data_IF_980126760367
#
_entry.id   IF_980126760367
#
_cell.length_a   1.000
_cell.length_b   1.000
_cell.length_c   1.000
_cell.angle_alpha   90.00
_cell.angle_beta   90.00
_cell.angle_gamma   90.00
#
_symmetry.space_group_name_H-M   'P 1'
#
loop_
_entity.id
_entity.type
_entity.pdbx_description
1 polymer ?
#
# COMPACT_ATOMS: atom_id res chain seq x y z
N UNK A 1 13.45 3.55 -1.70
CA UNK A 1 13.90 2.54 -1.74
C UNK A 1 12.40 1.87 -1.54
N UNK A 2 11.53 1.87 -0.76
CA UNK A 2 10.40 1.46 -0.75
C UNK A 2 9.27 1.29 -2.54
N UNK A 3 9.79 2.20 -2.98
CA UNK A 3 8.55 1.62 -4.51
C UNK A 3 9.60 0.65 -5.48
N UNK A 4 10.90 0.67 -5.10
CA UNK A 4 11.36 -0.64 -5.16
C UNK A 4 11.03 -1.86 -5.04
N UNK A 5 11.05 -2.11 -3.47
CA UNK A 5 10.57 -3.20 -2.93
C UNK A 5 9.09 -3.55 -3.50
N UNK A 6 8.33 -2.63 -3.42
CA UNK A 6 6.79 -2.49 -3.78
C UNK A 6 6.82 -3.17 -5.63
N UNK A 7 7.14 -2.27 -6.51
CA UNK A 7 6.99 -2.40 -7.77
C UNK A 7 8.10 -3.14 -8.54
N UNK A 8 9.49 -3.73 -8.09
CA UNK A 8 10.22 -4.40 -8.93
C UNK A 8 11.59 -3.40 -8.99
N UNK A 9 12.81 -4.02 -9.88
CA UNK A 9 13.56 -2.69 -9.68
C UNK A 9 13.67 -1.83 -10.99
N UNK A 10 12.54 -2.05 -11.87
CA UNK A 10 12.44 -1.53 -13.88
C UNK A 10 11.56 -0.45 -13.60
N UNK A 11 11.16 -0.05 -12.07
CA UNK A 11 9.72 1.17 -11.95
C UNK A 11 10.98 2.39 -12.54
N UNK A 12 10.44 3.51 -12.57
CA UNK A 12 11.36 4.53 -13.07
C UNK A 12 10.52 6.04 -11.91
N UNK A 13 9.23 6.03 -12.85
CA UNK A 13 8.49 7.64 -11.85
C UNK A 13 6.77 7.43 -12.26
N UNK A 14 6.33 7.74 -11.54
CA UNK A 14 4.91 8.14 -11.53
C UNK A 14 4.26 9.22 -10.39
N UNK A 15 3.35 9.59 -10.65
CA UNK A 15 2.50 10.16 -9.99
C UNK A 15 1.24 10.08 -9.00
N UNK A 16 1.24 10.68 -8.18
CA UNK A 16 0.25 9.92 -6.94
C UNK A 16 -0.45 10.61 -6.71
N UNK A 17 -1.74 10.89 -6.62
CA UNK A 17 -2.83 12.07 -5.94
C UNK A 17 -3.84 10.59 -4.73
N UNK A 18 -3.28 11.08 -3.56
CA UNK A 18 -3.61 10.43 -2.31
C UNK A 18 -5.07 11.31 -2.01
N UNK A 19 -6.03 11.04 -1.57
CA UNK A 19 -7.78 11.34 -1.97
C UNK A 19 -8.15 10.47 -0.84
N UNK A 20 -9.12 11.06 0.28
CA UNK A 20 -9.75 10.87 1.23
C UNK A 20 -11.29 11.11 0.94
N UNK A 21 -12.31 9.83 1.62
CA UNK A 21 -13.69 10.15 1.03
C UNK A 21 -14.08 10.96 3.03
N UNK A 22 -15.65 11.18 3.41
CA UNK A 22 -15.67 11.67 3.98
C UNK A 22 -16.44 10.96 5.60
N UNK A 23 -15.96 9.09 5.11
CA UNK A 23 -16.29 8.10 5.77
C UNK A 23 -14.78 7.43 5.73
N UNK A 24 -13.88 8.39 5.85
CA UNK A 24 -12.35 7.77 5.68
C UNK A 24 -12.11 6.80 5.17
N UNK A 25 -12.67 6.15 3.42
CA UNK A 25 -11.82 5.49 2.93
C UNK A 25 -10.51 6.25 2.05
N UNK A 26 -9.94 5.52 1.78
CA UNK A 26 -8.78 6.12 1.54
C UNK A 26 -8.57 5.90 0.32
N UNK A 27 -8.13 6.54 -1.13
CA UNK A 27 -8.08 6.21 -2.62
C UNK A 27 -7.09 7.12 -3.09
N UNK A 28 -5.80 6.20 -3.76
CA UNK A 28 -4.78 6.55 -4.48
C UNK A 28 -4.74 5.94 -5.77
N UNK A 29 -4.78 7.57 -6.39
CA UNK A 29 -4.47 6.99 -7.89
C UNK A 29 -3.08 7.08 -8.51
N UNK A 30 -2.78 6.31 -9.47
CA UNK A 30 -1.76 6.40 -9.79
C UNK A 30 -1.27 6.60 -10.98
N UNK A 31 -0.45 7.36 -11.89
CA UNK A 31 -0.20 7.25 -13.20
C UNK A 31 1.71 7.03 -13.28
N UNK A 32 1.71 5.64 -14.05
CA UNK A 32 2.88 5.43 -14.03
C UNK A 32 3.98 5.99 -15.85
N UNK A 33 5.07 6.09 -15.06
CA UNK A 33 5.64 6.01 -17.03
C UNK A 33 5.17 5.00 -18.24
N UNK A 34 5.11 5.33 -18.97
CA UNK A 34 4.28 4.44 -19.90
C UNK A 34 3.36 3.88 -19.84
N UNK A 35 2.56 4.30 -18.96
CA UNK A 35 1.05 3.81 -19.01
C UNK A 35 0.22 3.89 -20.49
N UNK A 36 -0.30 2.29 -20.58
CA UNK A 36 -0.92 2.64 -22.16
C UNK A 36 -2.54 2.12 -21.30
N UNK A 37 -3.29 3.00 -22.32
CA UNK A 37 -4.69 2.04 -22.05
C UNK A 37 -5.25 0.96 -22.93
N UNK A 38 -5.46 0.07 -22.31
CA UNK A 38 -5.95 -1.50 -22.95
C UNK A 38 -7.07 -1.54 -23.51
N UNK A 39 -7.15 -1.64 -25.10
CA UNK A 39 -8.36 -1.98 -25.63
C UNK A 39 -9.69 -2.88 -24.71
N UNK A 40 -9.01 -3.53 -24.10
CA UNK A 40 -10.05 -4.52 -23.12
C UNK A 40 -9.71 -4.51 -22.21
N UNK A 41 -10.17 -3.59 -20.75
CA UNK A 41 -10.10 -3.18 -19.51
C UNK A 41 -10.93 -4.42 -18.39
N UNK A 42 -12.18 -5.15 -19.02
CA UNK A 42 -12.80 -6.33 -18.50
C UNK A 42 -12.42 -7.26 -18.59
N UNK A 43 -11.16 -7.72 -17.90
CA UNK A 43 -11.18 -9.19 -17.75
C UNK A 43 -11.10 -9.64 -16.43
N UNK A 44 -12.56 -9.90 -16.41
CA UNK A 44 -13.29 -10.42 -15.11
C UNK A 44 -13.23 -11.86 -14.82
N UNK A 45 -11.94 -12.68 -15.23
CA UNK A 45 -11.33 -14.25 -15.06
C UNK A 45 -10.16 -13.84 -14.61
N UNK A 46 -9.38 -12.91 -14.87
CA UNK A 46 -8.06 -12.40 -14.60
C UNK A 46 -8.48 -11.97 -12.80
N UNK A 47 -7.47 -12.50 -11.87
CA UNK A 47 -7.42 -11.85 -10.60
C UNK A 47 -7.14 -10.35 -10.05
N UNK A 48 -7.82 -9.36 -9.77
CA UNK A 48 -6.59 -8.60 -9.08
C UNK A 48 -7.84 -6.76 -9.26
N UNK A 49 -7.27 -6.51 -8.21
CA UNK A 49 -6.52 -4.42 -8.53
C UNK A 49 -5.38 -4.28 -8.19
N UNK A 50 -4.73 -3.56 -8.39
CA UNK A 50 -3.58 -3.14 -8.52
C UNK A 50 -3.30 -2.92 -7.06
N UNK A 51 -3.74 -2.10 -5.67
CA UNK A 51 -3.80 -3.18 -4.72
C UNK A 51 -4.78 -2.31 -3.96
N UNK A 52 -4.58 -2.82 -2.43
CA UNK A 52 -5.54 -2.38 -1.41
C UNK A 52 -5.30 -2.20 0.11
N UNK A 53 -5.81 -1.40 0.69
CA UNK A 53 -4.90 -0.79 1.92
C UNK A 53 -6.00 -1.66 3.19
N UNK A 54 -5.00 -1.95 4.30
CA UNK A 54 -6.34 -2.11 5.47
C UNK A 54 -5.59 -1.48 6.58
N UNK A 55 -6.37 -1.04 7.32
CA UNK A 55 -5.67 -0.55 8.66
C UNK A 55 -5.94 -1.71 9.96
N UNK A 56 -4.40 -1.41 10.21
CA UNK A 56 -4.50 -2.43 11.68
C UNK A 56 -3.59 -1.92 12.50
N UNK A 57 -3.55 -1.54 14.07
CA UNK A 57 -2.57 -0.99 14.65
C UNK A 57 -1.54 -2.03 14.78
N UNK A 58 -1.42 -3.23 14.87
CA UNK A 58 -0.52 -4.23 15.04
C UNK A 58 0.21 -5.14 13.69
N UNK A 59 0.42 -3.73 12.93
CA UNK A 59 1.33 -4.31 11.37
C UNK A 59 1.79 -5.47 11.14
N UNK A 60 3.00 -5.65 12.28
CA UNK A 60 3.77 -7.15 12.55
C UNK A 60 2.87 -8.21 12.60
N UNK A 61 1.73 -8.25 13.61
CA UNK A 61 0.93 -9.44 13.88
C UNK A 61 0.16 -9.85 12.61
N UNK A 62 -0.52 -9.04 11.64
CA UNK A 62 -1.10 -8.93 10.30
C UNK A 62 -0.04 -9.49 9.24
N UNK A 63 1.00 -8.87 9.68
CA UNK A 63 1.73 -9.59 8.27
C UNK A 63 2.36 -11.14 8.57
N UNK A 64 2.67 -11.56 9.57
CA UNK A 64 2.61 -12.79 9.97
C UNK A 64 1.60 -13.47 9.83
N UNK A 65 0.17 -13.01 10.09
CA UNK A 65 -0.75 -13.80 9.68
C UNK A 65 -1.11 -14.37 8.12
N UNK A 66 -0.66 -12.96 7.34
CA UNK A 66 -0.85 -12.97 6.07
C UNK A 66 0.20 -14.25 5.66
N UNK A 67 1.65 -13.95 5.95
CA UNK A 67 2.54 -15.04 5.56
C UNK A 67 2.33 -16.89 5.92
N UNK A 68 1.79 -16.59 7.34
CA UNK A 68 0.94 -17.89 7.48
C UNK A 68 -0.18 -18.50 6.58
N UNK A 69 -1.22 -17.80 5.90
CA UNK A 69 -1.60 -17.82 5.01
C UNK A 69 -1.33 -18.10 3.61
N UNK A 70 0.08 -17.86 3.82
CA UNK A 70 0.52 -18.50 2.15
C UNK A 70 0.93 -17.44 1.33
N UNK A 71 0.49 -15.88 2.29
CA UNK A 71 1.19 -14.69 1.40
C UNK A 71 2.65 -14.57 1.70
N UNK A 72 3.13 -13.34 1.34
CA UNK A 72 4.44 -12.47 1.00
C UNK A 72 4.89 -11.84 1.45
N UNK A 73 5.82 -11.24 2.38
CA UNK A 73 6.12 -9.99 2.50
C UNK A 73 7.48 -9.32 1.27
N UNK A 74 6.48 -7.99 0.79
CA UNK A 74 7.12 -7.38 -0.20
C UNK A 74 8.26 -6.47 0.04
N UNK A 75 7.86 -5.95 1.33
CA UNK A 75 9.07 -5.33 2.20
C UNK A 75 9.52 -6.17 3.18
N UNK A 76 11.02 -6.10 3.96
CA UNK A 76 11.64 -6.65 4.68
C UNK A 76 11.28 -6.39 6.03
N UNK A 77 11.21 -4.95 6.19
CA UNK A 77 10.39 -4.82 7.69
C UNK A 77 9.40 -3.18 7.58
N UNK A 78 8.94 -3.49 8.40
CA UNK A 78 7.95 -2.08 8.62
C UNK A 78 8.89 -0.89 8.30
N UNK A 79 7.99 0.12 7.80
CA UNK A 79 8.43 1.26 7.53
C UNK A 79 8.01 2.34 8.46
N UNK A 80 8.70 2.84 9.41
CA UNK A 80 8.39 3.80 10.47
C UNK A 80 8.13 5.51 9.80
N UNK A 81 6.89 5.83 10.21
CA UNK A 81 6.73 7.84 10.06
C UNK A 81 7.06 8.29 11.52
N UNK A 82 7.55 9.49 11.75
CA UNK A 82 8.18 10.37 12.65
C UNK A 82 8.17 9.46 13.61
N UNK A 83 9.88 8.59 13.63
CA UNK A 83 9.92 7.95 14.70
C UNK A 83 10.75 8.45 16.32
N UNK A 84 10.11 7.84 17.02
CA UNK A 84 10.32 8.61 18.56
C UNK A 84 8.97 9.38 18.86
N UNK A 85 8.46 10.02 18.16
CA UNK A 85 7.12 11.18 17.90
C UNK A 85 5.68 10.14 18.06
N UNK A 86 5.30 9.64 17.00
CA UNK A 86 4.01 8.70 16.41
C UNK A 86 4.82 7.26 16.42
N UNK A 87 3.59 6.56 16.87
CA UNK A 87 3.39 4.59 16.47
C UNK A 87 3.26 4.46 15.08
N UNK A 88 3.30 5.44 13.94
CA UNK A 88 3.23 5.10 12.38
C UNK A 88 3.97 4.31 11.60
N UNK A 89 3.42 3.30 11.30
CA UNK A 89 4.27 2.35 10.88
C UNK A 89 3.63 1.66 9.45
N UNK A 90 4.24 1.13 8.52
CA UNK A 90 3.12 0.43 7.54
C UNK A 90 4.16 -0.95 6.81
N UNK A 91 3.68 -1.54 6.09
CA UNK A 91 4.23 -2.76 5.39
C UNK A 91 3.25 -2.68 4.07
N UNK A 92 4.42 -3.11 2.87
CA UNK A 92 3.55 -3.82 1.89
C UNK A 92 3.45 -5.53 1.82
N UNK A 93 2.84 -5.98 1.60
CA UNK A 93 2.31 -7.64 1.40
C UNK A 93 1.92 -8.12 -0.33
N UNK A 94 2.00 -9.45 0.12
CA UNK A 94 1.23 -9.61 -0.85
C UNK A 94 0.68 -11.44 -0.80
N UNK A 95 -1.14 -11.35 -1.07
CA UNK A 95 -1.56 -12.82 -0.91
C UNK A 95 -1.27 -13.50 -1.63
N UNK A 96 -1.77 -14.69 -1.34
CA UNK A 96 -1.62 -16.17 -2.39
C UNK A 96 -2.24 -16.21 -3.79
N UNK A 97 -2.65 -15.03 -3.94
CA UNK A 97 -3.22 -14.80 -5.22
C UNK A 97 -2.64 -13.49 -5.64
N UNK A 98 -1.70 -13.30 -5.50
CA UNK A 98 -1.10 -11.93 -6.17
C UNK A 98 -1.67 -10.64 -5.85
N UNK A 99 -2.26 -10.19 -5.34
CA UNK A 99 -2.97 -8.73 -4.92
C UNK A 99 -1.99 -8.50 -3.82
N UNK A 100 -1.51 -7.05 -4.34
CA UNK A 100 -0.85 -6.21 -3.28
C UNK A 100 -1.91 -5.86 -2.05
N UNK A 101 -1.07 -6.19 -0.83
CA UNK A 101 -2.03 -5.08 0.14
C UNK A 101 -0.89 -4.72 1.15
N UNK A 102 -1.08 -3.12 1.35
CA UNK A 102 -0.89 -2.27 2.59
C UNK A 102 -1.40 -2.01 3.89
N UNK A 103 -0.84 -2.90 4.60
CA UNK A 103 -0.65 -2.75 6.09
C UNK A 103 -0.33 -1.25 6.71
N UNK A 104 -1.57 0.24 7.26
CA UNK A 104 -0.93 1.03 7.89
C UNK A 104 -1.66 0.86 9.39
N UNK A 105 -0.61 1.48 10.49
CA UNK A 105 -1.24 1.58 12.01
C UNK A 105 -1.96 2.94 12.21
N UNK A 106 -2.53 3.61 11.07
CA UNK A 106 -3.46 4.52 11.42
C UNK A 106 -4.32 5.09 9.99
N UNK A 107 -5.25 5.97 10.55
CA UNK A 107 -5.72 6.55 9.13
C UNK A 107 -5.10 7.14 8.33
N UNK A 108 -5.61 6.60 7.05
CA UNK A 108 -5.43 6.79 5.99
C UNK A 108 -5.33 8.95 5.46
N UNK A 109 -6.03 9.59 5.98
CA UNK A 109 -6.22 11.00 6.61
C UNK A 109 -4.77 11.84 6.88
N UNK A 110 -4.16 10.36 7.53
CA UNK A 110 -2.74 11.27 8.36
C UNK A 110 -1.46 10.68 7.69
N UNK A 111 -1.97 10.37 6.12
CA UNK A 111 -0.74 10.34 5.54
C UNK A 111 0.12 11.24 5.19
N UNK A 112 1.07 11.46 5.09
CA UNK A 112 1.89 12.26 5.19
C UNK A 112 1.99 13.55 5.54
N UNK A 113 1.05 13.83 6.79
CA UNK A 113 0.47 14.84 7.89
C UNK A 113 0.93 15.39 8.63
N UNK A 114 2.43 16.16 8.22
CA UNK A 114 3.50 15.83 9.10
C UNK A 114 2.76 16.87 10.59
N UNK A 115 1.86 17.80 9.69
CA UNK A 115 1.59 19.16 10.47
C UNK A 115 -0.06 18.84 11.04
N UNK A 116 -0.63 17.64 10.63
CA UNK A 116 -2.09 17.42 11.52
C UNK A 116 -1.84 17.08 13.20
N UNK A 117 -3.00 17.60 13.86
CA UNK A 117 -2.79 17.85 15.33
C UNK A 117 -1.48 17.89 15.83
N UNK A 118 -1.04 19.19 15.93
CA UNK A 118 -0.14 19.87 16.79
C UNK A 118 -1.24 20.38 18.01
#
# INVERSE_FOLDING_TARGET
>A
EMCTDVFGANWERFRIAHLSTGDRIGVELFEFKNQTNPEDNFVYWKTGIFHFCVQDPDVEELAEKIVAAGGKKRMKAPRYYYPGEKPYRMIYMEDPFGNIIEIYSHSYELHYASGAYK
#
